data_IF_727732882778
#
_entry.id   IF_727732882778
#
_cell.length_a   1.000
_cell.length_b   1.000
_cell.length_c   1.000
_cell.angle_alpha   90.00
_cell.angle_beta   90.00
_cell.angle_gamma   90.00
#
_symmetry.space_group_name_H-M   'P 1'
#
loop_
_entity.id
_entity.type
_entity.pdbx_description
1 polymer ?
#
# COMPACT_ATOMS: atom_id res chain seq x y z
N UNK A 1 35.59 -34.15 -5.63
CA UNK A 1 35.10 -33.98 -6.82
C UNK A 1 36.15 -34.81 -7.57
N UNK A 2 35.23 -35.99 -8.58
CA UNK A 2 36.77 -37.05 -8.87
C UNK A 2 37.04 -36.56 -10.61
N UNK A 3 38.04 -35.99 -10.75
CA UNK A 3 38.14 -35.72 -12.31
C UNK A 3 38.07 -36.95 -13.16
N UNK A 4 37.73 -38.29 -13.11
CA UNK A 4 37.91 -39.24 -13.75
C UNK A 4 36.49 -39.82 -14.23
N UNK A 5 35.54 -39.28 -13.47
CA UNK A 5 34.17 -39.59 -13.75
C UNK A 5 33.80 -38.94 -15.43
N UNK A 6 33.52 -40.05 -16.43
CA UNK A 6 33.31 -39.76 -17.57
C UNK A 6 31.27 -39.60 -17.79
N UNK A 7 30.51 -39.46 -16.96
CA UNK A 7 29.47 -39.21 -17.20
C UNK A 7 29.21 -37.92 -17.38
N UNK A 8 29.46 -36.77 -17.98
CA UNK A 8 29.40 -35.09 -18.00
C UNK A 8 29.32 -35.29 -19.23
N UNK A 9 30.22 -36.34 -20.55
CA UNK A 9 29.96 -36.63 -21.91
C UNK A 9 28.69 -37.04 -22.70
N UNK A 10 27.37 -37.35 -22.03
CA UNK A 10 26.50 -38.39 -22.40
C UNK A 10 25.78 -36.82 -22.91
N UNK A 11 25.55 -35.59 -22.55
CA UNK A 11 24.35 -34.67 -22.50
C UNK A 11 24.41 -33.88 -23.70
N UNK A 12 24.61 -34.09 -24.86
CA UNK A 12 24.45 -32.91 -25.89
C UNK A 12 24.18 -33.83 -27.25
N UNK A 13 22.70 -34.60 -27.03
CA UNK A 13 22.23 -35.12 -28.03
C UNK A 13 20.35 -34.45 -27.88
N UNK A 14 20.23 -33.17 -28.21
CA UNK A 14 19.12 -32.30 -28.33
C UNK A 14 18.76 -32.45 -29.78
N UNK A 15 17.73 -33.17 -30.33
CA UNK A 15 17.11 -32.82 -31.18
C UNK A 15 17.07 -31.52 -32.10
N UNK A 16 17.34 -31.41 -33.50
CA UNK A 16 16.74 -30.10 -33.96
C UNK A 16 15.87 -29.80 -33.51
N UNK A 17 15.52 -28.21 -33.50
CA UNK A 17 13.99 -27.73 -33.44
C UNK A 17 13.67 -28.10 -35.32
N UNK A 18 12.35 -28.16 -34.95
CA UNK A 18 11.30 -28.33 -36.14
C UNK A 18 11.00 -27.49 -37.17
N UNK A 19 11.76 -27.39 -38.16
CA UNK A 19 11.70 -26.13 -39.73
C UNK A 19 10.39 -25.65 -39.46
N UNK A 20 10.12 -24.50 -38.78
CA UNK A 20 9.33 -23.57 -39.01
C UNK A 20 9.45 -22.71 -40.49
N UNK A 21 8.80 -23.57 -41.21
CA UNK A 21 9.07 -23.38 -42.76
C UNK A 21 8.22 -21.61 -42.78
N UNK A 22 8.96 -20.72 -43.27
CA UNK A 22 8.51 -19.37 -43.67
C UNK A 22 7.38 -19.31 -44.45
N UNK A 23 6.33 -18.70 -44.30
CA UNK A 23 5.63 -18.68 -44.89
C UNK A 23 5.57 -17.87 -46.33
N UNK A 24 5.35 -18.50 -47.72
CA UNK A 24 5.59 -18.21 -48.89
C UNK A 24 4.82 -17.44 -49.02
N UNK A 25 5.29 -16.06 -49.36
CA UNK A 25 4.63 -15.51 -49.90
C UNK A 25 3.72 -15.07 -51.16
N UNK A 26 2.09 -15.38 -51.09
CA UNK A 26 1.51 -15.54 -52.49
C UNK A 26 1.22 -14.31 -52.56
N UNK A 27 1.76 -14.00 -53.63
CA UNK A 27 1.53 -12.63 -54.67
C UNK A 27 0.35 -12.46 -55.11
N UNK A 28 -1.10 -12.31 -54.32
CA UNK A 28 -1.99 -12.60 -55.10
C UNK A 28 -2.89 -11.18 -55.73
N UNK A 29 -2.78 -11.33 -57.03
CA UNK A 29 -3.56 -10.01 -57.94
C UNK A 29 -4.24 -9.16 -57.61
N UNK A 30 -4.61 -7.92 -57.75
CA UNK A 30 -5.86 -7.13 -58.07
C UNK A 30 -7.07 -7.15 -57.34
N UNK A 31 -7.44 -6.82 -56.52
CA UNK A 31 -8.69 -6.68 -55.54
C UNK A 31 -8.80 -5.36 -55.61
N UNK A 32 -9.83 -4.84 -56.22
CA UNK A 32 -10.48 -3.45 -55.82
C UNK A 32 -10.63 -2.93 -54.43
N UNK A 33 -9.84 -1.44 -53.89
CA UNK A 33 -10.39 -1.33 -52.76
C UNK A 33 -11.85 -1.66 -52.50
N UNK A 34 -12.32 -2.59 -51.31
CA UNK A 34 -13.41 -2.61 -51.15
C UNK A 34 -13.65 -1.58 -49.80
N UNK A 35 -14.00 -0.69 -50.46
CA UNK A 35 -15.11 0.65 -49.13
C UNK A 35 -15.89 0.10 -48.46
N UNK A 36 -14.81 -0.63 -46.99
CA UNK A 36 -15.49 -0.41 -46.20
C UNK A 36 -16.45 0.77 -45.69
N UNK A 37 -17.79 0.55 -45.86
CA UNK A 37 -18.87 1.30 -45.65
C UNK A 37 -18.99 1.45 -44.09
N UNK A 38 -18.42 2.49 -43.15
CA UNK A 38 -18.47 2.85 -42.02
C UNK A 38 -19.44 3.34 -41.52
N UNK A 39 -20.85 3.55 -42.40
CA UNK A 39 -22.02 4.19 -42.11
C UNK A 39 -23.07 2.93 -41.68
N UNK A 40 -22.95 2.00 -41.16
CA UNK A 40 -23.55 1.17 -40.63
C UNK A 40 -22.99 0.69 -38.84
N UNK A 41 -22.89 2.00 -37.92
CA UNK A 41 -21.75 1.70 -36.91
C UNK A 41 -23.47 1.85 -36.01
N UNK A 42 -24.12 0.85 -35.47
CA UNK A 42 -24.98 0.54 -35.38
C UNK A 42 -25.02 1.74 -33.48
N UNK A 43 -26.47 2.40 -33.91
CA UNK A 43 -26.32 3.23 -33.07
C UNK A 43 -27.12 2.51 -31.47
N UNK A 44 -27.63 1.09 -31.58
CA UNK A 44 -27.77 0.91 -30.70
C UNK A 44 -26.71 0.35 -29.25
N UNK A 45 -25.71 0.07 -30.22
CA UNK A 45 -24.87 0.39 -29.03
C UNK A 45 -24.13 1.06 -27.90
N UNK A 46 -25.38 2.29 -27.46
CA UNK A 46 -25.00 3.30 -26.85
C UNK A 46 -24.74 2.45 -25.62
N UNK A 47 -23.45 2.25 -25.28
CA UNK A 47 -23.02 1.57 -23.79
C UNK A 47 -23.28 1.85 -22.85
N UNK A 48 -24.47 1.21 -22.22
CA UNK A 48 -24.86 1.87 -21.15
C UNK A 48 -23.65 1.87 -20.09
N UNK A 49 -23.36 3.61 -20.56
CA UNK A 49 -22.48 4.27 -18.87
C UNK A 49 -23.11 3.73 -17.90
N UNK A 50 -23.49 2.42 -17.73
CA UNK A 50 -23.62 1.51 -16.26
C UNK A 50 -23.11 2.09 -15.41
N UNK A 51 -24.03 2.82 -14.73
CA UNK A 51 -23.82 3.48 -12.87
C UNK A 51 -23.18 2.86 -12.30
N UNK A 52 -21.82 2.51 -12.31
CA UNK A 52 -21.60 1.29 -11.33
C UNK A 52 -21.48 1.40 -9.54
N UNK A 53 -22.82 1.32 -9.53
CA UNK A 53 -23.36 1.44 -8.66
C UNK A 53 -22.60 0.52 -7.44
N UNK A 54 -21.70 0.79 -6.79
CA UNK A 54 -20.88 0.49 -5.92
C UNK A 54 -22.26 -0.14 -4.70
N UNK A 55 -21.91 -1.29 -4.15
CA UNK A 55 -22.87 -1.96 -3.57
C UNK A 55 -22.76 -1.18 -1.99
N UNK A 56 -23.91 -0.88 -1.26
CA UNK A 56 -23.76 -0.27 -0.10
C UNK A 56 -22.81 -0.75 1.27
N UNK A 57 -22.84 -2.34 0.88
CA UNK A 57 -21.17 -2.70 1.64
C UNK A 57 -19.33 -2.27 1.24
N UNK A 58 -19.90 -2.02 -0.33
CA UNK A 58 -18.35 -2.01 -1.05
C UNK A 58 -18.37 -0.34 0.09
N UNK A 59 -18.85 0.65 -0.06
CA UNK A 59 -18.89 1.75 0.49
C UNK A 59 -18.68 1.76 1.90
N UNK A 60 -19.65 0.99 2.96
CA UNK A 60 -18.90 1.17 3.83
C UNK A 60 -17.75 0.80 4.21
N UNK A 61 -16.94 -0.39 3.47
CA UNK A 61 -15.56 -1.32 3.69
C UNK A 61 -14.66 0.42 3.34
N UNK A 62 -15.11 0.69 1.85
CA UNK A 62 -14.08 2.14 1.78
C UNK A 62 -13.93 3.09 2.26
N UNK A 63 -15.05 3.26 3.60
CA UNK A 63 -15.06 4.16 4.88
C UNK A 63 -13.87 3.93 6.31
N UNK A 64 -14.96 2.74 6.57
CA UNK A 64 -14.58 1.81 7.80
C UNK A 64 -12.40 1.72 7.53
N UNK A 65 -12.19 1.17 6.27
CA UNK A 65 -10.77 0.91 6.55
C UNK A 65 -9.85 1.88 6.73
N UNK A 66 -10.03 2.80 6.07
CA UNK A 66 -9.10 3.96 6.19
C UNK A 66 -9.68 4.88 7.39
N UNK A 67 -10.60 4.77 8.37
CA UNK A 67 -11.31 5.48 9.05
C UNK A 67 -10.50 4.67 10.71
N UNK A 68 -10.33 3.28 10.44
CA UNK A 68 -9.91 2.62 11.51
C UNK A 68 -8.29 2.68 11.27
N UNK A 69 -7.92 2.85 10.09
CA UNK A 69 -6.71 3.03 9.95
C UNK A 69 -5.62 4.03 10.65
N UNK A 70 -6.49 5.13 10.17
CA UNK A 70 -5.81 6.73 10.56
C UNK A 70 -6.54 6.79 12.11
N UNK A 71 -7.93 6.26 12.51
CA UNK A 71 -7.64 6.17 14.07
C UNK A 71 -6.34 5.30 14.91
N UNK A 72 -5.84 4.30 14.57
CA UNK A 72 -4.98 3.51 15.29
C UNK A 72 -4.12 4.12 14.84
N UNK A 73 -3.29 4.80 13.68
CA UNK A 73 -2.22 5.45 13.40
C UNK A 73 -2.18 6.45 14.46
N UNK A 74 -3.34 7.07 14.75
CA UNK A 74 -3.31 8.66 14.96
C UNK A 74 -3.04 7.97 16.76
N UNK A 75 -3.90 7.39 17.70
CA UNK A 75 -3.28 6.36 18.49
C UNK A 75 -1.98 6.59 18.86
N UNK A 76 -1.30 5.41 17.99
CA UNK A 76 -0.17 4.98 18.31
C UNK A 76 0.93 6.02 18.16
N UNK A 77 0.92 7.49 17.01
CA UNK A 77 1.72 8.58 17.22
C UNK A 77 1.60 8.78 18.46
N UNK A 78 0.46 9.87 19.21
CA UNK A 78 0.21 10.25 20.64
C UNK A 78 0.44 9.13 21.46
N UNK A 79 0.04 8.02 21.57
CA UNK A 79 0.88 6.66 23.14
C UNK A 79 2.37 6.70 22.58
N UNK A 80 2.57 6.82 21.89
CA UNK A 80 4.82 7.17 21.58
C UNK A 80 4.95 8.57 22.17
N UNK A 81 4.44 9.40 22.24
CA UNK A 81 4.67 10.93 22.31
C UNK A 81 4.80 10.83 24.06
N UNK A 82 3.44 10.23 24.51
CA UNK A 82 3.65 10.17 26.16
C UNK A 82 4.61 8.95 26.49
N UNK A 83 5.52 8.26 26.00
CA UNK A 83 6.25 7.39 26.22
C UNK A 83 7.48 8.37 26.22
N UNK A 84 7.82 9.01 24.83
CA UNK A 84 8.98 9.87 24.65
C UNK A 84 8.73 10.90 26.07
N UNK A 85 7.99 11.16 26.12
CA UNK A 85 7.63 12.65 27.42
C UNK A 85 8.04 12.22 28.81
N UNK A 86 8.02 10.23 28.73
CA UNK A 86 8.93 9.60 30.00
C UNK A 86 10.22 9.35 29.74
N UNK A 87 11.19 9.73 28.91
CA UNK A 87 12.41 9.60 28.46
C UNK A 87 12.40 8.23 28.03
N UNK A 88 11.04 8.19 27.48
CA UNK A 88 11.42 6.80 25.86
C UNK A 88 11.85 5.15 26.46
N UNK A 89 11.75 4.93 27.65
CA UNK A 89 11.80 3.33 28.15
C UNK A 89 10.99 3.33 29.35
N UNK A 90 9.92 2.95 29.12
CA UNK A 90 9.00 2.46 30.43
C UNK A 90 8.88 0.77 30.65
N UNK A 91 8.53 0.48 31.83
CA UNK A 91 8.25 -0.93 31.81
C UNK A 91 6.83 -0.82 33.13
N UNK A 92 6.70 -2.66 33.44
CA UNK A 92 5.64 -2.44 34.15
C UNK A 92 6.30 -3.61 34.83
N UNK A 93 6.14 -3.79 35.92
CA UNK A 93 6.88 -5.09 36.91
C UNK A 93 8.39 -5.61 36.36
N UNK A 94 8.24 -6.35 37.54
CA UNK A 94 9.99 -7.15 36.92
C UNK A 94 10.80 -7.07 38.43
N UNK A 95 11.95 -8.08 38.33
CA UNK A 95 12.72 -7.80 39.36
C UNK A 95 13.65 -6.55 40.22
N UNK A 96 13.57 -5.61 38.63
CA UNK A 96 14.41 -4.55 38.53
C UNK A 96 14.29 -3.22 38.58
N UNK A 97 14.35 -2.25 40.03
CA UNK A 97 13.94 -0.93 39.83
C UNK A 97 13.40 -0.21 38.23
N UNK A 98 12.07 -0.01 38.44
CA UNK A 98 11.55 0.83 36.98
C UNK A 98 11.75 2.64 37.85
N UNK A 99 12.43 2.98 36.71
CA UNK A 99 12.53 4.57 36.72
C UNK A 99 11.40 5.13 36.27
N UNK A 100 10.89 4.93 35.62
CA UNK A 100 9.52 5.18 34.98
C UNK A 100 8.51 4.30 34.62
N UNK A 101 7.52 4.17 35.41
CA UNK A 101 6.45 3.69 35.59
C UNK A 101 5.62 3.75 34.23
N UNK A 102 5.13 2.56 33.37
CA UNK A 102 4.51 2.76 32.48
C UNK A 102 3.01 3.43 32.32
N UNK A 103 2.74 3.96 31.48
CA UNK A 103 1.30 4.64 31.64
C UNK A 103 0.20 3.76 31.26
N UNK A 104 -0.96 4.25 31.95
CA UNK A 104 -1.79 3.26 32.28
C UNK A 104 -2.78 2.69 30.41
N UNK A 105 -2.37 3.48 29.57
CA UNK A 105 -2.26 3.30 28.10
C UNK A 105 -1.47 2.93 27.64
N UNK A 106 -0.60 1.68 28.16
CA UNK A 106 0.52 1.18 27.22
C UNK A 106 0.18 0.30 26.81
N UNK A 107 -1.07 -0.71 26.68
CA UNK A 107 -2.10 -1.48 25.98
C UNK A 107 -1.92 -0.93 24.33
N UNK A 108 -1.86 0.05 24.12
CA UNK A 108 -2.35 0.76 22.81
C UNK A 108 -1.55 0.38 21.87
N UNK A 109 -0.19 0.72 22.29
CA UNK A 109 0.86 0.23 21.37
C UNK A 109 0.83 -1.43 20.46
N UNK A 110 0.47 -2.47 21.05
CA UNK A 110 0.68 -3.48 20.64
C UNK A 110 -0.92 -3.68 19.61
N UNK A 111 -2.14 -3.02 20.27
CA UNK A 111 -3.56 -3.31 19.40
C UNK A 111 -3.27 -2.63 18.84
N UNK A 112 -2.61 -1.12 18.71
CA UNK A 112 -2.77 -0.50 17.05
C UNK A 112 -1.93 -1.13 15.72
N UNK A 113 -0.92 -1.48 16.56
CA UNK A 113 0.38 -2.19 15.42
C UNK A 113 -0.97 -3.13 14.85
N UNK A 114 -1.17 -4.46 15.55
CA UNK A 114 -1.88 -5.33 15.07
C UNK A 114 -3.03 -4.75 14.26
N UNK A 115 -3.96 -3.78 14.93
CA UNK A 115 -4.57 -3.39 14.42
C UNK A 115 -4.43 -2.87 12.55
N UNK A 116 -3.36 -2.35 12.86
CA UNK A 116 -3.31 -1.59 11.23
C UNK A 116 -2.92 -2.66 10.59
N UNK A 117 -1.67 -3.54 10.61
CA UNK A 117 -1.74 -4.52 10.10
C UNK A 117 -2.89 -5.43 9.99
N UNK A 118 -4.05 -6.20 10.28
CA UNK A 118 -4.84 -6.27 10.06
C UNK A 118 -5.77 -5.66 8.68
N UNK A 119 -5.40 -4.54 9.76
CA UNK A 119 -6.43 -3.55 7.98
C UNK A 119 -5.83 -3.94 6.81
N UNK A 120 -4.22 -3.68 7.19
CA UNK A 120 -3.83 -3.86 5.70
C UNK A 120 -4.36 -5.26 5.00
N UNK A 121 -3.68 -6.13 6.03
CA UNK A 121 -4.04 -7.55 4.92
C UNK A 121 -5.56 -7.68 4.63
N UNK A 122 -6.80 -7.09 5.65
CA UNK A 122 -8.45 -7.31 5.05
C UNK A 122 -8.17 -5.96 3.53
N UNK A 123 -7.57 -5.01 3.63
CA UNK A 123 -7.61 -4.15 2.72
C UNK A 123 -6.69 -4.88 1.09
N UNK A 124 -5.68 -5.28 1.13
CA UNK A 124 -5.25 -5.85 0.15
C UNK A 124 -5.90 -7.55 -0.32
N UNK A 125 -6.42 -7.90 0.29
CA UNK A 125 -7.74 -9.00 0.56
C UNK A 125 -7.44 -10.43 0.74
N UNK A 126 -6.22 -10.54 1.93
CA UNK A 126 -5.45 -11.51 2.17
C UNK A 126 -6.38 -12.45 2.97
N UNK A 127 -7.38 -11.71 3.55
CA UNK A 127 -8.30 -12.11 4.16
C UNK A 127 -10.34 -11.55 3.32
N UNK A 128 -10.27 -12.48 2.73
CA UNK A 128 -11.28 -11.99 2.08
C UNK A 128 -12.92 -12.04 3.27
N UNK A 129 -13.12 -11.23 3.65
CA UNK A 129 -14.30 -11.41 4.78
C UNK A 129 -15.64 -10.58 3.37
N UNK A 130 -15.47 -10.73 2.39
CA UNK A 130 -16.37 -10.03 1.39
C UNK A 130 -16.81 -10.71 0.44
N UNK A 131 -16.34 -12.39 0.10
CA UNK A 131 -16.77 -12.76 -1.28
C UNK A 131 -15.66 -12.24 -2.34
N UNK A 132 -14.40 -11.54 -2.28
CA UNK A 132 -13.94 -11.15 -3.60
C UNK A 132 -12.49 -12.24 -4.07
N UNK A 133 -12.46 -12.47 -5.12
CA UNK A 133 -11.94 -13.48 -5.70
C UNK A 133 -10.28 -13.30 -5.51
N UNK A 134 -9.34 -14.18 -5.01
CA UNK A 134 -8.28 -14.30 -4.11
C UNK A 134 -7.22 -14.33 -5.31
N UNK A 135 -7.02 -13.58 -6.30
CA UNK A 135 -6.44 -13.39 -7.46
C UNK A 135 -4.95 -12.72 -7.41
N UNK A 136 -5.13 -11.64 -6.56
CA UNK A 136 -3.63 -10.97 -6.44
C UNK A 136 -2.91 -11.05 -5.71
N UNK A 137 -2.55 -12.44 -4.87
CA UNK A 137 -0.99 -12.35 -4.21
C UNK A 137 0.06 -12.71 -4.79
N UNK A 138 0.29 -11.80 -5.63
CA UNK A 138 1.46 -11.59 -6.37
C UNK A 138 2.51 -10.39 -5.64
N UNK A 139 3.57 -10.71 -4.34
CA UNK A 139 4.70 -9.99 -4.15
C UNK A 139 4.47 -8.52 -3.49
N UNK A 140 5.50 -8.59 -2.00
CA UNK A 140 5.27 -7.27 -1.42
C UNK A 140 5.77 -5.69 -2.24
N UNK A 141 6.24 -5.79 -3.36
CA UNK A 141 6.91 -4.55 -4.60
C UNK A 141 7.15 -5.24 -5.84
N UNK A 142 6.00 -5.50 -6.68
CA UNK A 142 5.99 -5.33 -8.08
C UNK A 142 5.45 -4.27 -8.97
N UNK A 143 6.41 -3.31 -9.03
CA UNK A 143 6.20 -2.51 -10.11
C UNK A 143 5.17 -1.27 -9.80
N UNK A 144 5.51 0.27 -10.67
CA UNK A 144 3.78 0.64 -10.52
C UNK A 144 2.47 0.91 -11.13
N UNK A 145 2.32 -0.49 -11.45
CA UNK A 145 1.48 -1.16 -12.13
C UNK A 145 -0.07 -1.36 -11.23
N UNK A 146 0.29 -1.09 -9.68
CA UNK A 146 -0.72 -0.74 -8.49
C UNK A 146 -1.48 0.79 -8.48
N UNK A 147 -1.12 1.76 -9.29
CA UNK A 147 -2.20 2.48 -10.01
C UNK A 147 -2.41 1.87 -11.58
N UNK A 148 -2.52 0.69 -12.05
CA UNK A 148 -2.54 0.62 -13.51
C UNK A 148 -2.93 -0.78 -13.69
N UNK A 149 -3.30 -1.14 -12.54
CA UNK A 149 -4.61 -2.17 -13.14
C UNK A 149 -6.02 -1.89 -13.27
N UNK A 150 -6.50 -1.88 -14.60
CA UNK A 150 -7.36 -0.98 -15.92
C UNK A 150 -8.59 -2.29 -14.83
N UNK A 151 -8.54 -2.42 -13.50
CA UNK A 151 -9.86 -3.26 -13.19
C UNK A 151 -9.95 -3.41 -11.80
N UNK A 152 -8.60 -2.78 -10.82
CA UNK A 152 -8.93 -3.01 -9.55
C UNK A 152 -8.68 -1.35 -8.78
N UNK A 153 -9.62 -0.69 -8.57
CA UNK A 153 -9.75 0.68 -7.04
C UNK A 153 -8.55 0.16 -6.52
N UNK A 154 -7.97 1.21 -6.77
CA UNK A 154 -7.14 1.75 -5.76
C UNK A 154 -7.23 1.84 -4.35
N UNK A 155 -6.78 1.00 -3.51
CA UNK A 155 -6.21 1.15 -1.85
C UNK A 155 -5.76 2.52 -1.18
N UNK A 156 -6.00 3.34 -1.22
CA UNK A 156 -4.89 4.52 -0.43
C UNK A 156 -4.46 3.81 0.63
N UNK A 157 -5.07 2.77 1.56
CA UNK A 157 -4.66 1.96 2.86
C UNK A 157 -3.26 1.63 2.36
N UNK A 158 -3.65 0.62 1.43
CA UNK A 158 -2.28 0.01 0.80
C UNK A 158 -1.12 0.61 0.50
N UNK A 159 -1.69 1.30 -0.02
CA UNK A 159 -0.02 2.61 -0.64
C UNK A 159 0.17 3.30 0.38
N UNK A 160 -0.59 3.61 1.31
CA UNK A 160 -0.29 4.96 1.96
C UNK A 160 0.68 4.16 3.23
N UNK A 161 0.12 3.00 4.11
CA UNK A 161 0.28 2.63 5.06
C UNK A 161 1.61 2.21 5.76
N UNK A 162 2.40 1.82 5.08
CA UNK A 162 3.86 2.06 4.68
C UNK A 162 4.67 3.44 5.33
N UNK A 163 4.42 4.40 3.86
CA UNK A 163 5.07 5.83 4.25
C UNK A 163 4.37 6.43 5.41
N UNK A 164 2.93 6.16 5.55
CA UNK A 164 2.10 6.99 6.83
C UNK A 164 2.83 6.65 8.00
N UNK A 165 3.34 4.97 8.61
CA UNK A 165 3.61 4.46 9.80
C UNK A 165 4.99 5.14 9.94
N UNK A 166 5.92 5.18 8.82
CA UNK A 166 7.52 5.54 9.22
C UNK A 166 7.28 7.28 9.07
N UNK A 167 6.45 7.86 8.51
CA UNK A 167 7.06 9.61 8.74
C UNK A 167 6.49 9.73 9.24
N UNK A 168 5.13 9.46 9.88
CA UNK A 168 4.63 9.50 11.61
C UNK A 168 5.79 9.20 12.85
N UNK A 169 6.38 8.28 12.74
CA UNK A 169 7.15 7.51 13.77
C UNK A 169 8.55 8.08 13.75
N UNK A 170 8.64 8.52 12.33
CA UNK A 170 9.99 9.31 11.91
C UNK A 170 9.76 10.97 12.97
N UNK A 171 8.63 11.69 12.50
CA UNK A 171 9.01 12.70 12.99
C UNK A 171 8.56 13.00 14.11
N UNK A 172 7.88 12.17 14.98
CA UNK A 172 7.65 11.96 16.22
C UNK A 172 9.43 11.80 17.11
N UNK A 173 10.33 11.05 16.65
CA UNK A 173 11.59 10.93 16.80
C UNK A 173 12.40 12.36 16.38
N UNK A 174 11.99 12.92 15.59
CA UNK A 174 12.63 13.69 14.98
C UNK A 174 12.46 14.88 15.59
N UNK A 175 11.22 15.42 16.42
CA UNK A 175 10.84 16.23 17.01
C UNK A 175 11.24 16.40 18.63
N UNK A 176 10.88 14.94 18.98
CA UNK A 176 11.63 14.69 20.10
C UNK A 176 13.27 14.87 20.46
N UNK A 177 13.99 14.47 19.28
CA UNK A 177 15.30 14.44 18.85
C UNK A 177 15.88 16.14 19.21
N UNK A 178 15.30 17.35 18.26
CA UNK A 178 16.04 18.11 18.00
C UNK A 178 15.34 18.93 19.44
N UNK A 179 14.11 19.33 19.72
CA UNK A 179 13.24 19.88 20.13
C UNK A 179 12.92 20.20 21.97
N UNK A 180 12.44 18.72 22.61
CA UNK A 180 11.81 18.42 23.66
C UNK A 180 12.97 18.13 23.97
N UNK A 181 14.22 17.39 23.83
CA UNK A 181 15.30 16.71 25.05
C UNK A 181 16.21 18.21 25.19
N UNK A 182 16.77 18.04 26.45
CA UNK A 182 17.51 18.60 27.32
C UNK A 182 19.13 18.22 26.42
N UNK A 183 18.88 19.29 25.13
CA UNK A 183 20.29 18.89 24.40
C UNK A 183 19.72 18.30 23.39
N UNK A 184 21.06 17.90 22.56
CA UNK A 184 20.17 17.46 20.97
C UNK A 184 20.19 15.75 21.65
N UNK A 185 19.34 14.84 21.11
CA UNK A 185 18.87 13.59 21.62
C UNK A 185 19.48 12.64 20.53
N UNK A 186 20.57 12.28 20.13
CA UNK A 186 21.44 11.81 19.01
C UNK A 186 20.11 10.43 18.85
N UNK A 187 20.26 9.55 20.11
CA UNK A 187 19.57 8.19 20.06
C UNK A 187 18.12 8.31 19.04
N UNK A 188 17.10 9.89 19.17
CA UNK A 188 16.23 9.90 18.64
C UNK A 188 16.29 9.96 17.43
N UNK A 189 17.05 11.25 16.93
CA UNK A 189 17.29 11.78 16.05
C UNK A 189 17.63 11.22 14.74
N UNK A 190 18.91 9.92 15.29
CA UNK A 190 19.25 8.82 14.48
C UNK A 190 17.87 8.05 14.00
N UNK A 191 17.29 7.33 15.00
CA UNK A 191 16.14 6.75 14.44
C UNK A 191 15.09 7.49 14.15
N UNK A 192 14.82 8.88 13.96
CA UNK A 192 13.71 9.95 13.16
C UNK A 192 14.22 10.02 11.88
N UNK A 193 15.35 10.00 11.39
CA UNK A 193 16.30 10.01 10.33
C UNK A 193 16.13 8.54 9.45
N UNK A 194 16.19 7.73 10.12
CA UNK A 194 16.30 6.14 9.52
C UNK A 194 14.64 6.41 9.34
N UNK A 195 13.62 6.60 10.21
CA UNK A 195 12.41 6.16 9.77
C UNK A 195 11.69 7.12 8.63
N UNK A 196 11.89 8.23 8.37
CA UNK A 196 11.76 9.02 7.44
C UNK A 196 12.48 8.51 6.20
N UNK A 197 13.84 7.97 6.50
CA UNK A 197 14.33 7.59 5.11
C UNK A 197 13.32 6.01 4.24
N UNK A 198 13.20 5.18 5.21
CA UNK A 198 12.50 4.08 4.87
C UNK A 198 11.09 4.27 4.26
N UNK A 199 10.21 5.42 5.28
CA UNK A 199 9.04 5.82 4.34
C UNK A 199 8.97 6.56 3.40
N UNK A 200 10.27 7.90 3.13
CA UNK A 200 9.84 8.25 2.45
C UNK A 200 10.93 8.44 1.13
N UNK A 201 11.45 7.13 1.11
CA UNK A 201 12.30 6.88 -0.39
C UNK A 201 11.39 6.04 -1.17
N UNK A 202 10.96 5.29 -0.79
CA UNK A 202 9.72 4.48 -1.38
C UNK A 202 9.03 5.58 -1.98
N UNK A 203 8.24 6.18 -0.96
CA UNK A 203 7.32 7.05 -1.61
C UNK A 203 7.68 8.28 -2.32
N UNK A 204 9.07 8.64 -2.49
CA UNK A 204 9.67 9.18 -3.56
C UNK A 204 9.77 9.09 -4.70
N UNK A 205 9.96 7.64 -4.46
CA UNK A 205 10.33 6.90 -5.65
C UNK A 205 9.22 6.88 -7.06
N UNK A 206 8.06 6.48 -6.14
CA UNK A 206 6.69 6.38 -6.66
C UNK A 206 6.11 7.48 -7.02
N UNK A 207 6.37 8.85 -6.20
CA UNK A 207 5.79 10.33 -6.80
C UNK A 207 7.02 11.02 -8.29
N UNK A 208 8.59 10.23 -8.21
CA UNK A 208 8.96 10.51 -9.55
C UNK A 208 8.63 9.40 -10.39
N UNK A 209 8.12 8.65 -10.77
CA UNK A 209 7.78 7.37 -11.44
C UNK A 209 6.79 7.31 -12.24
N UNK A 210 5.64 8.35 -11.55
CA UNK A 210 4.06 8.83 -11.79
C UNK A 210 4.05 10.14 -12.45
N UNK A 211 3.99 10.47 -13.69
CA UNK A 211 3.80 11.91 -14.21
C UNK A 211 2.51 12.63 -13.39
N UNK A 212 2.67 13.86 -13.01
CA UNK A 212 1.38 14.37 -12.42
C UNK A 212 -0.10 14.50 -13.30
N UNK A 213 0.29 14.20 -14.85
CA UNK A 213 -0.77 14.30 -15.69
C UNK A 213 -1.68 12.57 -15.09
N UNK A 214 -1.06 11.63 -15.11
CA UNK A 214 -1.44 10.08 -15.25
C UNK A 214 -1.99 10.14 -13.43
N UNK A 215 -1.17 10.66 -12.46
CA UNK A 215 -1.99 10.82 -11.05
C UNK A 215 -3.25 11.44 -11.10
N UNK A 216 -3.27 12.89 -11.80
CA UNK A 216 -4.76 13.55 -11.80
C UNK A 216 -5.44 12.65 -12.63
N UNK A 217 -5.18 12.16 -13.56
CA UNK A 217 -6.11 11.38 -14.19
C UNK A 217 -6.70 9.81 -13.55
N UNK A 218 -5.60 9.65 -13.27
CA UNK A 218 -6.03 8.07 -11.72
C UNK A 218 -7.23 8.35 -10.78
N UNK A 219 -6.61 9.90 -10.20
CA UNK A 219 -7.70 10.64 -9.41
C UNK A 219 -8.81 10.57 -9.63
N UNK A 220 -9.07 11.43 -10.94
CA UNK A 220 -10.37 11.47 -11.72
C UNK A 220 -11.08 10.07 -12.01
N UNK A 221 -10.80 9.18 -12.51
CA UNK A 221 -10.84 8.28 -12.40
C UNK A 221 -11.37 7.48 -11.73
N UNK A 222 -10.60 7.49 -10.26
CA UNK A 222 -10.83 6.75 -9.06
C UNK A 222 -11.56 7.42 -8.12
N UNK A 223 -12.06 8.75 -8.33
CA UNK A 223 -12.08 9.93 -7.49
C UNK A 223 -13.74 9.33 -6.94
N UNK A 224 -14.73 8.37 -7.10
CA UNK A 224 -15.91 7.67 -6.36
C UNK A 224 -15.45 7.04 -5.41
N UNK A 225 -14.41 6.21 -5.72
CA UNK A 225 -13.53 5.33 -4.87
C UNK A 225 -12.73 5.86 -3.35
N UNK A 226 -12.09 6.96 -4.42
CA UNK A 226 -11.09 8.02 -3.14
C UNK A 226 -12.24 8.73 -2.19
N UNK A 227 -12.93 9.37 -2.90
CA UNK A 227 -13.34 10.17 -1.76
C UNK A 227 -14.52 9.90 -0.39
N UNK A 228 -14.65 8.39 -0.38
CA UNK A 228 -15.03 7.81 0.78
C UNK A 228 -13.80 7.65 1.79
N UNK A 229 -12.67 7.20 1.04
CA UNK A 229 -11.63 6.72 1.90
C UNK A 229 -10.76 8.21 2.23
N UNK A 230 -10.63 8.68 1.63
CA UNK A 230 -10.51 10.36 2.51
C UNK A 230 -11.35 10.81 3.68
N UNK A 231 -12.48 10.94 3.51
CA UNK A 231 -13.99 10.83 4.46
C UNK A 231 -13.53 10.22 5.48
N UNK A 232 -12.84 8.74 5.08
CA UNK A 232 -12.37 7.71 6.52
C UNK A 232 -11.69 8.49 7.39
N UNK A 233 -10.49 8.76 6.63
CA UNK A 233 -9.14 9.20 7.03
C UNK A 233 -9.42 10.38 8.12
N UNK A 234 -10.16 11.29 7.13
CA UNK A 234 -10.44 12.63 8.01
C UNK A 234 -11.55 12.34 9.16
N UNK A 235 -12.22 11.47 9.27
CA UNK A 235 -12.45 11.04 10.49
C UNK A 235 -11.89 10.43 11.39
N UNK A 236 -11.05 9.94 11.11
CA UNK A 236 -10.33 8.44 11.70
C UNK A 236 -9.58 9.54 12.86
N UNK A 237 -8.98 10.02 12.76
CA UNK A 237 -7.87 10.79 12.72
C UNK A 237 -8.47 11.74 14.15
N UNK A 238 -9.53 13.15 14.39
CA UNK A 238 -10.08 12.99 15.43
C UNK A 238 -10.77 12.63 16.17
N UNK A 239 -11.76 11.67 15.66
CA UNK A 239 -11.77 10.54 16.43
C UNK A 239 -10.94 9.80 17.35
N UNK A 240 -9.51 9.48 17.08
CA UNK A 240 -8.02 8.56 17.81
C UNK A 240 -8.05 10.10 18.08
N UNK A 241 -7.76 11.38 18.13
CA UNK A 241 -7.34 12.15 19.17
C UNK A 241 -8.00 12.48 20.26
N UNK A 242 -9.85 12.14 20.08
CA UNK A 242 -10.70 12.60 21.28
C UNK A 242 -10.17 11.15 22.39
N UNK A 243 -10.08 10.05 21.55
CA UNK A 243 -9.80 8.32 21.99
C UNK A 243 -9.07 8.56 23.59
N UNK A 244 -7.99 9.39 22.73
CA UNK A 244 -6.36 9.04 23.37
C UNK A 244 -6.88 10.02 24.27
N UNK A 245 -7.27 11.14 24.33
CA UNK A 245 -7.61 12.48 25.26
C UNK A 245 -8.32 12.01 26.48
N UNK A 246 -9.05 11.09 26.04
CA UNK A 246 -10.25 10.74 27.07
C UNK A 246 -9.69 9.53 28.03
N UNK A 247 -8.48 9.05 27.65
CA UNK A 247 -8.17 7.60 28.48
C UNK A 247 -6.50 7.62 29.03
N UNK A 248 -6.07 8.92 28.55
CA UNK A 248 -4.62 9.23 28.68
C UNK A 248 -4.78 10.54 29.92
#
# INVERSE_FOLDING_TARGET
MDPTDPAWMQQTNVPPPPDTGTPRREESASGEPEYVDFAETDPAHVRDEGDVRTSPRQWLWLILLPLGFAFLLTCLFLAMRGVMDLGGMVAVGGPYEIAHPAPGYWWIFPVAIIGCIAIVFVSVGIFPLGGGSMSQVASPFPNAGMLSASDSKASLVAVLFWPAIFLSLGWNFLEYGFFKAEGLAWGWAVCGVVFVAMGGFPLYLVLRKVSRAQLLEAVKENAGSLWPQLLGIAAGIPLGVLFFSAIS
#
